data_IF_524265195095
#
_entry.id   IF_524265195095
#
_cell.length_a   1.000
_cell.length_b   1.000
_cell.length_c   1.000
_cell.angle_alpha   90.00
_cell.angle_beta   90.00
_cell.angle_gamma   90.00
#
_symmetry.space_group_name_H-M   'P 1'
#
loop_
_entity.id
_entity.type
_entity.pdbx_description
1 polymer ?
#
# COMPACT_ATOMS: atom_id res chain seq x y z
N UNK A 1 -36.84 -11.63 -47.73
CA UNK A 1 -35.38 -10.48 -47.88
C UNK A 1 -34.40 -10.02 -46.87
N UNK A 2 -33.58 -10.37 -46.74
CA UNK A 2 -32.54 -9.44 -45.44
C UNK A 2 -32.45 -8.18 -45.76
N UNK A 3 -32.61 -7.43 -44.73
CA UNK A 3 -31.86 -6.02 -44.64
C UNK A 3 -31.16 -6.07 -43.05
N UNK A 4 -29.64 -6.67 -43.20
CA UNK A 4 -29.20 -6.42 -41.66
C UNK A 4 -28.67 -5.02 -42.26
N UNK A 5 -28.68 -4.18 -40.39
CA UNK A 5 -27.56 -3.42 -39.96
C UNK A 5 -27.53 -3.16 -38.12
N UNK A 6 -26.13 -4.01 -38.06
CA UNK A 6 -24.82 -3.36 -37.57
C UNK A 6 -24.57 -2.74 -36.53
N UNK A 7 -24.34 -3.30 -35.36
CA UNK A 7 -23.95 -2.92 -33.95
C UNK A 7 -23.41 -3.44 -33.08
N UNK A 8 -22.04 -2.87 -32.83
CA UNK A 8 -20.95 -3.93 -32.45
C UNK A 8 -21.67 -5.07 -31.28
N UNK A 9 -20.70 -5.84 -31.71
CA UNK A 9 -21.01 -6.87 -30.38
C UNK A 9 -19.84 -6.54 -29.49
N UNK A 10 -20.79 -6.15 -27.91
CA UNK A 10 -20.35 -6.12 -26.78
C UNK A 10 -20.31 -7.47 -26.56
N UNK A 11 -19.73 -8.28 -27.14
CA UNK A 11 -19.74 -9.75 -26.09
C UNK A 11 -19.37 -9.36 -24.58
N UNK A 12 -20.45 -9.66 -23.64
CA UNK A 12 -20.96 -9.84 -22.21
C UNK A 12 -20.00 -11.16 -22.36
N UNK A 13 -18.58 -11.06 -21.63
CA UNK A 13 -18.03 -12.92 -20.76
C UNK A 13 -18.68 -13.23 -20.14
N UNK A 14 -20.00 -13.97 -19.93
CA UNK A 14 -20.94 -14.34 -19.18
C UNK A 14 -19.91 -14.97 -17.78
N UNK A 15 -19.63 -14.51 -16.99
CA UNK A 15 -18.88 -15.21 -15.71
C UNK A 15 -17.86 -14.73 -14.82
N UNK A 16 -17.60 -13.73 -15.66
CA UNK A 16 -17.02 -12.38 -14.61
C UNK A 16 -17.97 -11.84 -13.60
N UNK A 17 -17.83 -12.17 -12.14
CA UNK A 17 -17.84 -10.72 -11.08
C UNK A 17 -16.96 -10.42 -10.84
N UNK A 18 -17.21 -8.87 -10.55
CA UNK A 18 -16.26 -7.52 -10.35
C UNK A 18 -16.11 -7.91 -8.41
N UNK A 19 -15.36 -8.70 -8.33
CA UNK A 19 -15.20 -8.66 -6.74
C UNK A 19 -13.99 -7.98 -6.28
N UNK A 20 -14.34 -7.80 -4.95
CA UNK A 20 -12.84 -7.08 -4.36
C UNK A 20 -12.36 -8.62 -3.79
N UNK A 21 -10.86 -8.84 -4.36
CA UNK A 21 -10.79 -10.22 -3.23
C UNK A 21 -9.34 -9.68 -2.04
N UNK A 22 -9.11 -10.29 -1.50
CA UNK A 22 -9.01 -9.90 -0.13
C UNK A 22 -7.57 -9.84 -0.78
N UNK A 23 -6.26 -9.02 0.05
CA UNK A 23 -4.83 -8.74 -0.28
C UNK A 23 -4.61 -10.06 0.04
N UNK A 24 -3.79 -11.00 -0.92
CA UNK A 24 -3.20 -11.81 -0.88
C UNK A 24 -1.90 -12.09 -0.61
N UNK A 25 -1.91 -12.60 0.98
CA UNK A 25 -0.44 -12.93 1.38
C UNK A 25 0.44 -14.10 1.06
N UNK A 26 1.74 -14.13 0.52
CA UNK A 26 2.60 -15.38 0.30
C UNK A 26 3.63 -15.38 0.98
N UNK A 27 3.94 -16.16 2.03
CA UNK A 27 5.35 -16.59 2.87
C UNK A 27 4.75 -17.14 3.78
N UNK A 28 5.54 -17.95 4.55
CA UNK A 28 5.18 -18.56 6.09
C UNK A 28 4.33 -17.97 7.03
N UNK A 29 2.85 -18.57 6.23
CA UNK A 29 1.42 -18.11 7.23
C UNK A 29 0.63 -16.78 6.48
N UNK A 30 -0.40 -16.80 5.37
CA UNK A 30 -1.62 -16.38 5.92
C UNK A 30 -2.04 -16.09 4.21
N UNK A 31 -2.25 -17.24 3.77
CA UNK A 31 -3.07 -17.23 2.67
C UNK A 31 -4.73 -17.19 2.67
N UNK A 32 -5.16 -16.38 2.83
CA UNK A 32 -6.97 -16.16 3.23
C UNK A 32 -7.45 -15.60 1.72
N UNK A 33 -8.65 -16.47 1.30
CA UNK A 33 -9.46 -15.94 -0.02
C UNK A 33 -10.39 -15.78 0.73
N UNK A 34 -11.97 -14.68 0.19
CA UNK A 34 -12.99 -14.50 0.86
C UNK A 34 -13.85 -15.15 1.38
N UNK A 35 -13.79 -16.70 1.45
CA UNK A 35 -14.66 -17.69 1.62
C UNK A 35 -14.51 -18.04 3.49
N UNK A 36 -13.38 -17.81 3.53
CA UNK A 36 -12.97 -18.12 4.77
C UNK A 36 -12.82 -17.00 6.17
N UNK A 37 -13.54 -15.61 5.85
CA UNK A 37 -13.62 -14.69 7.05
C UNK A 37 -14.23 -14.67 8.19
N UNK A 38 -15.66 -15.49 7.95
CA UNK A 38 -16.53 -15.87 9.11
C UNK A 38 -15.71 -16.60 10.76
N UNK A 39 -14.49 -16.58 11.12
CA UNK A 39 -14.08 -17.14 11.78
C UNK A 39 -12.75 -17.06 12.23
N UNK A 40 -12.39 -16.44 11.98
CA UNK A 40 -9.93 -16.63 11.94
C UNK A 40 -9.33 -15.23 12.53
N UNK A 41 -10.01 -14.66 13.14
CA UNK A 41 -8.91 -13.75 13.73
C UNK A 41 -7.57 -13.96 13.53
N UNK A 42 -7.20 -14.87 13.73
CA UNK A 42 -5.30 -15.21 13.94
C UNK A 42 -4.78 -14.80 12.35
N UNK A 43 -5.39 -14.99 11.74
CA UNK A 43 -4.65 -15.09 10.04
C UNK A 43 -4.64 -13.35 9.43
N UNK A 44 -4.60 -13.33 10.45
CA UNK A 44 -4.18 -11.35 10.01
C UNK A 44 -2.93 -10.62 11.06
N UNK A 45 -2.02 -10.17 10.50
CA UNK A 45 -0.92 -9.79 11.47
C UNK A 45 -1.99 -8.64 11.96
N UNK A 46 -2.17 -8.62 13.40
CA UNK A 46 -2.41 -7.50 14.30
C UNK A 46 -1.68 -6.21 14.00
N UNK A 47 -2.61 -5.30 14.09
CA UNK A 47 -1.82 -3.97 13.61
C UNK A 47 -0.76 -3.47 15.25
N UNK A 48 -0.27 -4.55 16.17
CA UNK A 48 0.14 -4.42 17.28
C UNK A 48 1.60 -4.38 17.31
N UNK A 49 1.91 -4.17 16.16
CA UNK A 49 3.45 -3.76 16.34
C UNK A 49 4.14 -2.55 16.28
N UNK A 50 2.99 -1.72 16.93
CA UNK A 50 3.71 -0.43 17.97
C UNK A 50 5.25 0.14 18.04
N UNK A 51 5.70 -1.48 18.30
CA UNK A 51 7.04 -1.68 18.72
C UNK A 51 7.79 -1.25 17.49
N UNK A 52 7.48 -2.16 16.59
CA UNK A 52 8.59 -2.32 15.25
C UNK A 52 9.17 -0.80 14.61
N UNK A 53 6.98 -0.54 14.62
CA UNK A 53 7.00 0.84 13.71
C UNK A 53 7.40 1.72 14.45
N UNK A 54 7.57 1.99 15.94
CA UNK A 54 7.99 3.17 16.36
C UNK A 54 9.55 2.77 16.16
N UNK A 55 10.78 1.49 16.15
CA UNK A 55 11.76 1.28 16.18
C UNK A 55 11.86 1.66 14.62
N UNK A 56 11.51 1.67 13.73
CA UNK A 56 11.80 1.66 12.49
C UNK A 56 11.77 3.54 12.32
N UNK A 57 10.92 4.27 12.74
CA UNK A 57 10.44 5.22 12.39
C UNK A 57 11.86 6.51 13.24
N UNK A 58 12.22 5.55 14.81
CA UNK A 58 13.19 6.18 15.52
C UNK A 58 14.31 6.09 14.59
N UNK A 59 14.66 5.05 13.92
CA UNK A 59 15.91 4.49 12.85
C UNK A 59 16.08 5.22 11.68
N UNK A 60 15.03 5.43 11.51
CA UNK A 60 14.94 6.73 10.12
C UNK A 60 15.08 7.86 10.67
N UNK A 61 14.90 8.38 11.97
CA UNK A 61 14.77 9.20 12.58
C UNK A 61 16.52 9.86 12.57
N UNK A 62 17.22 8.82 13.19
CA UNK A 62 18.55 8.80 13.31
C UNK A 62 19.22 8.94 12.41
N UNK A 63 19.22 8.31 11.11
CA UNK A 63 19.72 8.15 9.63
C UNK A 63 19.63 9.33 8.66
N UNK A 64 18.79 10.54 9.33
CA UNK A 64 18.17 12.23 8.70
C UNK A 64 18.91 12.80 9.22
N UNK A 65 19.46 12.33 10.87
CA UNK A 65 19.73 13.23 11.37
C UNK A 65 20.92 14.32 11.26
N UNK A 66 20.65 15.71 11.10
CA UNK A 66 21.88 16.45 10.90
C UNK A 66 21.66 16.69 9.47
N UNK A 67 21.17 16.41 8.52
CA UNK A 67 20.89 16.12 6.91
C UNK A 67 20.06 17.04 6.52
N UNK A 68 20.09 18.11 7.04
CA UNK A 68 19.37 19.37 6.78
C UNK A 68 20.35 20.05 5.36
N UNK A 69 21.11 19.99 5.34
CA UNK A 69 22.07 20.25 3.76
C UNK A 69 22.23 18.90 2.62
N UNK A 70 21.50 18.14 3.13
CA UNK A 70 21.77 16.87 2.18
C UNK A 70 20.04 16.58 2.01
N UNK A 71 19.23 17.38 2.32
CA UNK A 71 17.63 16.94 1.12
C UNK A 71 17.99 16.73 -0.04
N UNK A 72 17.14 16.32 -0.49
CA UNK A 72 17.38 15.59 -2.26
C UNK A 72 18.19 15.34 -2.45
N UNK A 73 18.93 14.59 -1.75
CA UNK A 73 20.27 13.70 -1.89
C UNK A 73 20.22 12.25 -1.55
N UNK A 74 21.10 11.69 -2.40
CA UNK A 74 21.02 10.35 -1.48
C UNK A 74 22.76 10.24 -1.02
N UNK A 75 23.26 9.97 0.46
CA UNK A 75 24.62 10.06 0.72
C UNK A 75 24.38 8.66 1.65
N UNK A 76 24.90 7.63 1.65
CA UNK A 76 25.28 6.53 2.28
C UNK A 76 24.38 5.72 2.40
N UNK A 77 23.13 5.42 0.50
CA UNK A 77 22.43 4.22 0.43
C UNK A 77 21.26 4.61 0.92
N UNK A 78 20.98 6.23 1.74
CA UNK A 78 19.68 6.86 1.90
C UNK A 78 19.49 8.44 1.03
N UNK A 79 18.20 8.39 0.47
CA UNK A 79 18.17 9.40 -0.30
C UNK A 79 16.81 9.99 0.96
N UNK A 80 17.48 10.88 0.45
CA UNK A 80 16.37 11.74 1.58
C UNK A 80 15.43 13.38 1.10
N UNK A 81 14.14 13.32 1.60
CA UNK A 81 13.47 14.42 1.34
C UNK A 81 12.37 14.97 2.27
N UNK A 82 12.33 16.44 2.66
CA UNK A 82 11.26 16.83 3.12
C UNK A 82 10.06 17.62 2.76
N UNK A 83 9.67 16.91 1.81
CA UNK A 83 8.70 17.33 0.71
C UNK A 83 7.71 16.36 -0.15
N UNK A 84 6.98 16.70 -0.21
CA UNK A 84 5.93 15.37 -1.34
C UNK A 84 7.29 14.86 -2.25
N UNK A 85 7.51 13.96 -2.91
CA UNK A 85 8.62 13.39 -3.94
C UNK A 85 7.78 11.94 -4.74
N UNK A 86 8.29 11.95 -6.01
CA UNK A 86 7.73 10.93 -6.65
C UNK A 86 8.93 10.22 -6.87
N UNK A 87 8.64 8.79 -7.31
CA UNK A 87 9.67 7.71 -7.35
C UNK A 87 10.55 8.07 -8.53
N UNK A 88 9.73 8.75 -9.72
CA UNK A 88 10.26 8.67 -11.35
C UNK A 88 11.37 9.75 -11.01
N UNK A 89 10.86 10.71 -9.97
CA UNK A 89 12.12 12.11 -10.35
C UNK A 89 13.30 11.39 -9.56
N UNK A 90 13.10 10.55 -8.97
CA UNK A 90 14.60 9.67 -7.55
C UNK A 90 15.11 9.21 -8.19
N UNK A 91 14.26 7.65 -8.81
CA UNK A 91 15.11 6.33 -9.52
C UNK A 91 15.50 6.37 -10.43
N UNK A 92 16.23 7.12 -11.06
CA UNK A 92 17.57 7.02 -11.56
C UNK A 92 18.84 7.26 -10.59
N UNK A 93 18.95 7.54 -9.07
CA UNK A 93 19.80 7.46 -8.31
C UNK A 93 19.95 6.58 -7.26
N UNK A 94 19.01 5.77 -7.41
CA UNK A 94 18.80 4.64 -6.54
C UNK A 94 18.85 3.30 -6.57
N UNK A 95 19.35 2.48 -5.99
CA UNK A 95 19.99 1.58 -6.69
C UNK A 95 19.55 -0.08 -5.39
N UNK A 96 19.53 -1.32 -5.49
CA UNK A 96 19.52 -2.67 -4.47
C UNK A 96 19.83 -1.99 -3.42
N UNK A 97 18.94 -2.10 -2.04
CA UNK A 97 19.56 -1.80 -0.82
C UNK A 97 19.65 -0.36 -0.45
N UNK A 98 19.19 0.57 -1.59
CA UNK A 98 18.87 1.93 -0.92
C UNK A 98 17.50 2.22 0.10
N UNK A 99 17.73 3.23 0.81
CA UNK A 99 16.23 3.23 1.63
C UNK A 99 16.22 4.98 0.89
N UNK A 100 14.72 5.24 0.51
CA UNK A 100 14.11 6.45 0.69
C UNK A 100 13.51 7.10 2.00
N UNK A 101 13.89 7.89 2.48
CA UNK A 101 12.83 9.13 3.90
C UNK A 101 12.14 9.67 3.11
N UNK A 102 11.18 10.18 3.46
CA UNK A 102 10.62 11.33 3.07
C UNK A 102 10.04 11.60 4.74
N UNK A 103 9.95 12.94 4.87
CA UNK A 103 9.62 13.80 6.24
C UNK A 103 8.99 14.37 6.26
N UNK A 104 7.11 14.60 6.59
CA UNK A 104 6.54 15.30 6.74
C UNK A 104 5.61 15.65 4.90
N UNK A 105 6.19 14.51 4.80
CA UNK A 105 5.91 14.91 2.93
C UNK A 105 4.96 13.48 2.31
N UNK A 106 4.56 13.08 1.10
CA UNK A 106 4.26 11.99 0.81
C UNK A 106 5.13 12.08 -0.27
N UNK A 107 5.40 10.13 -0.19
CA UNK A 107 5.49 9.65 -1.36
C UNK A 107 5.03 9.18 -2.11
N UNK A 108 5.38 9.45 -3.64
CA UNK A 108 4.39 8.78 -5.26
C UNK A 108 4.87 8.04 -5.23
N UNK A 109 4.36 6.75 -5.35
CA UNK A 109 5.21 5.60 -6.95
C UNK A 109 3.86 5.73 -7.72
N UNK A 110 4.75 6.29 -8.55
CA UNK A 110 4.08 6.81 -9.93
C UNK A 110 4.81 5.60 -11.22
N UNK A 111 5.52 5.28 -10.84
CA UNK A 111 5.93 3.95 -11.99
C UNK A 111 6.33 2.65 -11.66
N UNK A 112 6.61 1.78 -11.86
CA UNK A 112 7.10 0.37 -11.19
C UNK A 112 8.16 0.68 -10.65
N UNK A 113 8.47 0.04 -9.21
CA UNK A 113 9.63 0.02 -8.73
C UNK A 113 10.26 -1.73 -8.84
N UNK A 114 11.44 -1.66 -9.75
CA UNK A 114 12.07 -2.61 -9.85
C UNK A 114 12.98 -3.31 -9.06
N UNK A 115 14.05 -2.58 -8.21
CA UNK A 115 14.59 -2.45 -7.31
C UNK A 115 14.09 -2.61 -6.05
N UNK A 116 14.70 -3.46 -5.51
CA UNK A 116 14.70 -4.09 -4.37
C UNK A 116 14.98 -2.47 -3.25
N UNK A 117 14.05 -1.77 -2.65
CA UNK A 117 14.77 -1.22 -1.54
C UNK A 117 13.75 -0.56 -0.57
N UNK A 118 14.27 0.25 0.70
CA UNK A 118 13.69 0.86 2.03
C UNK A 118 12.64 2.04 1.41
N UNK A 119 11.58 2.06 1.18
CA UNK A 119 10.59 3.18 1.64
C UNK A 119 10.08 3.53 2.92
N UNK A 120 10.43 5.04 3.28
CA UNK A 120 9.97 5.11 4.82
C UNK A 120 9.16 6.30 4.59
N UNK A 121 8.13 6.74 4.71
CA UNK A 121 7.55 7.97 4.81
C UNK A 121 7.03 8.44 6.57
N UNK A 122 7.47 9.45 6.82
CA UNK A 122 7.14 9.76 8.34
C UNK A 122 6.47 11.51 8.41
N UNK A 123 5.95 10.99 9.52
CA UNK A 123 5.61 12.57 9.92
C UNK A 123 5.44 12.91 11.39
N UNK A 124 6.00 13.84 11.58
CA UNK A 124 5.58 14.79 13.24
C UNK A 124 4.42 14.36 13.86
N UNK A 125 4.14 13.25 14.53
CA UNK A 125 3.18 13.39 15.59
C UNK A 125 2.00 12.55 15.46
N UNK A 126 1.37 11.89 16.48
CA UNK A 126 0.61 10.35 16.15
C UNK A 126 -0.86 10.32 15.44
N UNK A 127 -1.40 11.86 15.18
CA UNK A 127 -2.59 11.69 14.75
C UNK A 127 -2.23 12.63 12.90
N UNK A 128 -1.61 11.64 12.31
CA UNK A 128 -2.11 11.74 11.03
C UNK A 128 -3.16 10.69 10.19
N UNK A 129 -3.95 12.04 9.75
CA UNK A 129 -4.89 11.67 9.30
C UNK A 129 -4.75 11.45 7.51
N UNK A 130 -5.03 9.97 7.36
CA UNK A 130 -4.77 9.52 6.23
C UNK A 130 -5.47 10.15 4.69
N UNK A 131 -6.75 10.72 4.98
CA UNK A 131 -7.34 11.63 3.74
C UNK A 131 -6.79 12.45 3.78
N UNK A 132 -6.05 13.27 4.44
CA UNK A 132 -4.97 15.00 4.55
C UNK A 132 -3.72 14.40 3.41
N UNK A 133 -3.79 15.39 2.69
CA UNK A 133 -2.30 15.49 1.51
C UNK A 133 -1.10 15.80 2.80
N UNK A 134 -1.94 15.93 3.94
CA UNK A 134 -0.36 17.02 4.61
C UNK A 134 0.41 15.56 5.10
N UNK A 135 1.45 15.07 4.47
CA UNK A 135 1.96 14.02 4.74
C UNK A 135 1.85 12.49 4.98
N UNK A 136 2.98 11.78 5.43
CA UNK A 136 2.66 10.52 6.17
C UNK A 136 2.29 9.66 5.12
N UNK A 137 2.16 9.75 4.11
CA UNK A 137 1.23 8.62 3.51
C UNK A 137 2.34 8.58 2.52
N UNK A 138 1.80 7.00 1.48
CA UNK A 138 1.86 6.34 0.10
C UNK A 138 1.18 6.31 -1.11
N UNK A 139 1.30 7.05 -1.60
CA UNK A 139 0.14 7.17 -2.92
C UNK A 139 0.63 6.34 -4.13
N UNK A 140 0.13 5.50 -4.26
CA UNK A 140 0.61 4.58 -5.50
C UNK A 140 -0.45 5.20 -6.74
N UNK A 141 0.18 5.32 -7.80
CA UNK A 141 -0.96 5.70 -9.44
C UNK A 141 -1.57 4.28 -9.67
N UNK A 142 -2.88 4.48 -10.91
CA UNK A 142 -3.18 3.69 -11.15
C UNK A 142 -2.38 2.66 -11.68
N UNK A 143 -1.39 3.30 -12.84
CA UNK A 143 -0.70 2.07 -13.68
C UNK A 143 0.83 1.29 -12.92
N UNK A 144 0.80 1.30 -11.74
CA UNK A 144 1.60 1.14 -10.68
C UNK A 144 0.83 -0.80 -10.80
N UNK A 145 1.81 -1.81 -11.32
CA UNK A 145 1.45 -2.56 -11.07
C UNK A 145 2.42 -3.76 -10.17
N UNK A 146 3.67 -3.31 -10.40
CA UNK A 146 4.63 -3.99 -9.62
C UNK A 146 5.49 -2.69 -8.61
N UNK A 147 5.53 -3.26 -6.82
CA UNK A 147 6.03 -2.58 -6.33
C UNK A 147 7.35 -3.92 -5.65
N UNK A 148 8.81 -3.62 -5.97
CA UNK A 148 9.73 -4.44 -4.73
C UNK A 148 10.61 -3.67 -3.58
N UNK A 149 9.67 -3.25 -2.38
CA UNK A 149 10.39 -2.87 -1.94
C UNK A 149 9.71 -3.31 0.15
N UNK A 150 10.35 -2.45 1.07
CA UNK A 150 10.33 -2.64 1.88
C UNK A 150 9.55 -1.22 2.25
N UNK A 151 8.39 -1.34 3.05
CA UNK A 151 7.77 -0.04 2.69
C UNK A 151 7.31 0.18 4.73
N UNK A 152 7.72 1.13 4.98
CA UNK A 152 6.98 1.98 6.33
C UNK A 152 6.00 3.33 6.21
N UNK A 153 4.68 3.61 6.63
CA UNK A 153 4.18 4.64 6.26
C UNK A 153 3.31 4.48 7.53
N UNK A 154 3.69 6.35 8.02
CA UNK A 154 3.00 6.73 9.54
C UNK A 154 1.43 6.88 9.07
N UNK A 155 1.39 7.42 7.63
CA UNK A 155 0.15 7.39 7.40
C UNK A 155 -0.38 5.54 6.60
N UNK A 156 -1.42 6.25 5.72
CA UNK A 156 -2.21 4.98 4.97
C UNK A 156 -1.55 4.70 3.10
N UNK A 157 -1.32 3.50 2.81
CA UNK A 157 -1.12 3.48 1.29
C UNK A 157 -2.09 3.79 0.39
N UNK A 158 -2.52 4.85 -0.31
CA UNK A 158 -3.79 4.92 -1.00
C UNK A 158 -3.41 4.93 -2.83
N UNK A 159 -4.52 4.48 -3.28
CA UNK A 159 -4.31 4.62 -4.96
C UNK A 159 -4.96 6.50 -5.21
N UNK A 160 -4.14 6.72 -5.78
CA UNK A 160 -4.26 8.59 -6.13
C UNK A 160 -3.90 8.96 -7.51
N UNK A 161 -4.44 9.80 -7.80
CA UNK A 161 -3.40 10.52 -8.75
C UNK A 161 -2.48 11.50 -8.39
N UNK A 162 -1.70 11.91 -9.23
CA UNK A 162 -0.40 12.85 -8.81
C UNK A 162 -0.96 14.21 -8.07
N UNK A 163 -2.08 14.29 -8.28
CA UNK A 163 -2.97 15.59 -7.53
C UNK A 163 -3.61 15.16 -6.28
N UNK A 164 -3.61 14.09 -6.00
CA UNK A 164 -3.90 13.62 -4.68
C UNK A 164 -5.47 13.29 -5.10
N UNK A 165 -6.06 13.77 -6.01
CA UNK A 165 -7.16 12.52 -5.83
C UNK A 165 -7.79 11.35 -6.48
N UNK A 166 -8.88 11.10 -5.94
CA UNK A 166 -9.18 9.27 -5.92
C UNK A 166 -9.56 9.01 -7.50
N UNK A 167 -9.31 8.06 -7.78
CA UNK A 167 -9.65 7.45 -8.67
C UNK A 167 -11.19 6.92 -8.65
N UNK A 168 -11.64 6.51 -10.03
CA UNK A 168 -13.14 5.79 -10.03
C UNK A 168 -12.65 4.16 -10.24
N UNK A 169 -13.66 3.35 -9.64
CA UNK A 169 -13.59 2.36 -9.65
C UNK A 169 -12.79 1.48 -10.71
N UNK A 170 -13.29 1.95 -11.88
CA UNK A 170 -12.87 1.77 -13.47
C UNK A 170 -11.59 1.61 -13.79
N UNK A 171 -11.11 2.77 -13.17
CA UNK A 171 -9.50 3.02 -13.27
C UNK A 171 -8.84 2.23 -12.32
N UNK A 172 -9.12 1.75 -11.48
CA UNK A 172 -8.45 0.92 -10.57
C UNK A 172 -8.37 -0.95 -11.52
N UNK A 173 -8.48 -0.87 -12.68
CA UNK A 173 -8.17 -1.91 -13.00
C UNK A 173 -7.52 -3.22 -13.20
N UNK A 174 -6.06 -2.34 -13.09
CA UNK A 174 -4.35 -2.84 -12.94
C UNK A 174 -4.81 -3.60 -11.34
N UNK A 175 -4.41 -5.01 -11.53
CA UNK A 175 -3.96 -5.92 -10.14
C UNK A 175 -2.18 -5.17 -10.12
N UNK A 176 -2.20 -5.04 -8.58
CA UNK A 176 -1.02 -4.34 -7.65
C UNK A 176 0.07 -6.00 -6.91
N UNK A 177 1.24 -6.00 -7.36
CA UNK A 177 2.26 -7.33 -6.66
C UNK A 177 3.27 -6.04 -5.67
N UNK A 178 3.36 -6.18 -4.20
CA UNK A 178 3.60 -6.17 -3.59
C UNK A 178 5.00 -6.98 -3.29
N UNK A 179 6.04 -6.80 -3.24
CA UNK A 179 7.06 -8.10 -2.95
C UNK A 179 8.26 -7.30 -1.95
N UNK A 180 7.81 -8.10 -0.68
CA UNK A 180 8.49 -7.29 0.65
C UNK A 180 7.88 -6.94 1.89
N UNK A 181 8.21 -6.08 2.04
CA UNK A 181 6.91 -5.70 4.08
C UNK A 181 6.18 -4.85 3.45
N UNK A 182 5.15 -4.53 4.60
CA UNK A 182 4.10 -2.99 4.52
C UNK A 182 3.77 -2.92 6.18
N UNK A 183 4.13 -1.79 6.74
CA UNK A 183 4.20 -1.55 7.93
C UNK A 183 3.12 0.09 7.64
N UNK A 184 2.32 0.18 7.28
CA UNK A 184 1.33 1.08 7.29
C UNK A 184 -0.27 1.47 8.30
N UNK A 185 -0.65 2.40 8.90
CA UNK A 185 -2.09 2.26 8.89
C UNK A 185 -2.85 2.33 8.46
N UNK A 186 -3.22 1.28 7.62
CA UNK A 186 -4.54 0.70 6.79
C UNK A 186 -4.63 -0.41 7.44
N UNK A 187 -5.88 -1.22 6.88
CA UNK A 187 -6.87 -2.26 7.36
C UNK A 187 -6.14 -3.27 6.20
N UNK A 188 -6.76 -4.45 6.71
CA UNK A 188 -7.26 -5.48 5.74
C UNK A 188 -8.30 -6.19 6.40
N UNK A 189 -8.96 -5.70 5.54
CA UNK A 189 -10.55 -6.68 5.53
C UNK A 189 -11.44 -5.30 6.33
N UNK A 190 -10.95 -4.07 6.85
CA UNK A 190 -11.97 -3.66 7.73
C UNK A 190 -13.44 -2.76 7.09
N UNK A 191 -13.42 -2.50 6.00
CA UNK A 191 -13.87 -2.00 5.00
C UNK A 191 -15.49 -3.49 5.28
N UNK A 192 -15.20 -5.02 5.29
CA UNK A 192 -16.11 -5.96 5.43
C UNK A 192 -16.41 -6.30 6.25
N UNK A 193 -15.90 -6.19 7.30
CA UNK A 193 -15.17 -6.77 8.95
C UNK A 193 -16.60 -7.34 9.62
N UNK A 194 -17.91 -6.99 9.42
CA UNK A 194 -18.63 -6.96 10.19
C UNK A 194 -20.34 -7.00 9.55
N UNK A 195 -21.37 -7.21 10.52
CA UNK A 195 -22.92 -7.17 10.01
C UNK A 195 -23.36 -6.08 11.34
N UNK A 196 -24.29 -5.07 11.02
CA UNK A 196 -24.50 -4.32 12.46
C UNK A 196 -23.81 -3.10 12.51
N UNK A 197 -24.30 -2.42 13.63
CA UNK A 197 -23.99 -1.11 13.93
C UNK A 197 -22.08 -1.22 14.14
N UNK A 198 -21.26 -0.24 13.88
CA UNK A 198 -19.82 0.05 13.76
C UNK A 198 -19.45 -1.18 12.97
N UNK A 199 -20.36 -1.51 12.27
CA UNK A 199 -19.26 -2.71 11.49
C UNK A 199 -18.08 -2.77 10.79
N UNK A 200 -17.71 -1.94 10.50
CA UNK A 200 -16.42 -1.27 9.83
C UNK A 200 -15.31 -1.02 11.16
N UNK A 201 -14.21 -1.51 10.34
CA UNK A 201 -12.95 -0.98 11.54
C UNK A 201 -11.64 0.10 10.02
N UNK A 202 -11.57 0.72 10.90
CA UNK A 202 -10.76 1.70 10.94
C UNK A 202 -9.14 1.38 11.31
N UNK A 203 -8.29 2.29 11.01
CA UNK A 203 -7.03 1.36 11.41
C UNK A 203 -6.64 2.05 12.98
N UNK A 204 -5.74 1.17 13.97
CA UNK A 204 -6.26 0.97 15.15
C UNK A 204 -7.35 0.37 16.31
N UNK A 205 -7.96 -0.30 15.18
CA UNK A 205 -9.17 -0.82 15.75
C UNK A 205 -10.33 0.13 16.02
N UNK A 206 -10.44 1.37 15.22
CA UNK A 206 -11.69 2.28 15.51
C UNK A 206 -12.61 1.78 14.90
N UNK A 207 -14.14 1.77 15.37
CA UNK A 207 -15.25 0.90 14.74
C UNK A 207 -15.72 2.64 14.03
N UNK A 208 -16.29 2.32 12.93
CA UNK A 208 -17.26 3.25 12.61
C UNK A 208 -18.11 2.38 11.05
N UNK A 209 -19.42 3.23 11.00
CA UNK A 209 -20.49 3.31 10.08
C UNK A 209 -20.18 3.72 8.77
N UNK A 210 -19.46 4.73 8.80
CA UNK A 210 -18.89 5.06 7.44
C UNK A 210 -18.07 4.25 6.92
N UNK A 211 -18.58 3.63 5.33
CA UNK A 211 -18.41 2.19 4.69
C UNK A 211 -16.70 3.24 3.49
N UNK A 212 -17.56 4.29 3.30
CA UNK A 212 -16.96 4.81 2.37
C UNK A 212 -15.02 5.55 3.20
N UNK A 213 -15.18 5.56 4.37
CA UNK A 213 -13.95 6.28 5.84
C UNK A 213 -13.21 4.87 5.62
N UNK A 214 -14.32 3.80 5.93
CA UNK A 214 -12.86 2.45 6.10
C UNK A 214 -12.94 1.99 4.43
N UNK A 215 -12.99 1.83 3.40
CA UNK A 215 -13.24 2.00 2.39
C UNK A 215 -11.53 2.00 1.63
N UNK A 216 -11.50 3.37 2.16
CA UNK A 216 -10.13 4.40 2.03
C UNK A 216 -9.15 3.60 2.94
N UNK A 217 -9.14 3.41 3.73
CA UNK A 217 -8.31 2.33 4.76
C UNK A 217 -7.63 0.69 4.41
N UNK A 218 -8.98 0.22 3.83
CA UNK A 218 -8.18 -1.22 3.74
C UNK A 218 -7.62 -1.44 2.48
N UNK A 219 -6.87 -2.39 2.79
CA UNK A 219 -5.54 -2.68 1.28
C UNK A 219 -6.13 -3.24 0.63
N UNK A 220 -7.61 -3.95 0.61
CA UNK A 220 -8.30 -4.69 -0.14
C UNK A 220 -8.78 -4.05 -1.64
N UNK A 221 -9.30 -2.23 -1.27
CA UNK A 221 -9.65 -1.69 -2.02
C UNK A 221 -8.27 -0.80 -2.94
N UNK A 222 -7.37 -1.06 -2.32
CA UNK A 222 -6.30 -0.51 -2.86
C UNK A 222 -6.50 -0.65 -5.09
N UNK A 223 -6.58 -1.85 -5.39
CA UNK A 223 -7.39 -1.97 -6.78
C UNK A 223 -8.74 -2.65 -6.56
N UNK A 224 -9.30 -2.75 -7.44
CA UNK A 224 -10.34 -3.25 -8.12
C UNK A 224 -10.41 -3.93 -9.31
N UNK A 225 -9.74 -4.80 -9.29
CA UNK A 225 -9.14 -5.61 -10.48
C UNK A 225 -10.65 -6.31 -10.93
N UNK A 226 -11.30 -6.72 -11.91
CA UNK A 226 -12.31 -7.77 -12.32
C UNK A 226 -11.38 -9.11 -12.39
N UNK A 227 -11.95 -10.07 -11.15
CA UNK A 227 -11.26 -11.22 -11.23
C UNK A 227 -12.58 -12.43 -11.77
N UNK A 228 -11.98 -13.32 -12.23
CA UNK A 228 -12.37 -14.08 -13.63
C UNK A 228 -12.57 -15.38 -13.11
N UNK A 229 -11.35 -15.87 -12.07
CA UNK A 229 -10.60 -16.89 -11.66
C UNK A 229 -9.73 -16.88 -10.25
N UNK A 230 -9.95 -18.10 -9.27
CA UNK A 230 -9.38 -18.42 -8.36
C UNK A 230 -7.73 -17.87 -7.75
N UNK A 231 -7.25 -17.66 -9.66
CA UNK A 231 -5.76 -17.52 -9.34
C UNK A 231 -5.53 -15.24 -8.89
N UNK A 232 -6.88 -15.15 -9.88
CA UNK A 232 -6.88 -13.42 -10.11
C UNK A 232 -6.47 -12.65 -8.58
N UNK A 233 -6.17 -11.58 -8.57
CA UNK A 233 -6.07 -10.70 -7.44
C UNK A 233 -5.97 -9.08 -7.94
N UNK A 234 -6.42 -8.85 -6.61
CA UNK A 234 -6.51 -6.81 -7.07
C UNK A 234 -5.55 -6.49 -6.31
N UNK A 235 -4.81 -6.88 -4.96
CA UNK A 235 -3.85 -6.53 -4.52
C UNK A 235 -3.02 -7.55 -3.53
N UNK A 236 -1.50 -8.13 -4.37
CA UNK A 236 -1.10 -9.20 -3.32
C UNK A 236 0.45 -8.95 -2.89
N UNK A 237 0.66 -8.99 -1.87
CA UNK A 237 1.71 -9.02 -0.90
C UNK A 237 2.71 -10.35 -0.55
N UNK A 238 3.79 -10.45 -1.24
CA UNK A 238 4.68 -11.86 -0.87
C UNK A 238 5.56 -11.27 -0.11
N UNK A 239 5.68 -11.92 0.94
CA UNK A 239 6.36 -11.42 1.94
C UNK A 239 7.64 -12.11 1.90
N UNK A 240 9.24 -11.55 2.25
CA UNK A 240 10.06 -11.81 1.94
C UNK A 240 11.00 -12.31 2.62
N UNK A 241 10.96 -13.46 3.28
CA UNK A 241 11.89 -13.55 4.34
C UNK A 241 13.61 -12.70 4.78
N UNK A 242 14.09 -12.69 3.81
CA UNK A 242 14.71 -12.21 3.39
C UNK A 242 15.10 -10.95 4.39
N UNK A 243 13.70 -10.18 4.94
CA UNK A 243 13.61 -9.41 5.60
C UNK A 243 14.61 -9.81 6.92
N UNK A 244 14.85 -11.02 7.59
CA UNK A 244 15.51 -11.17 8.40
C UNK A 244 17.26 -10.97 8.56
N UNK A 245 17.54 -11.36 7.18
CA UNK A 245 18.80 -11.85 6.54
C UNK A 245 19.91 -9.98 6.35
N UNK A 246 18.90 -9.52 6.21
CA UNK A 246 19.71 -8.22 5.05
C UNK A 246 18.56 -6.91 5.02
N UNK A 247 17.55 -6.09 5.62
CA UNK A 247 17.13 -5.37 5.22
C UNK A 247 17.47 -3.95 4.84
N UNK A 248 17.06 -3.16 4.13
CA UNK A 248 17.55 -1.47 3.71
C UNK A 248 17.89 -0.99 5.18
N UNK A 249 18.36 -0.03 5.15
CA UNK A 249 18.97 0.79 6.10
C UNK A 249 17.47 1.33 6.37
N UNK A 250 16.88 1.42 8.18
CA UNK A 250 15.96 1.75 9.02
C UNK A 250 14.94 0.92 9.26
N UNK A 251 15.00 -0.19 8.81
CA UNK A 251 14.62 -1.69 8.57
C UNK A 251 15.32 -2.72 9.31
N UNK A 252 15.74 -2.46 10.05
CA UNK A 252 16.71 -3.34 11.03
C UNK A 252 16.24 -3.11 12.25
N UNK A 253 15.54 -4.73 13.02
CA UNK A 253 15.51 -4.15 14.36
C UNK A 253 16.80 -5.10 15.27
N UNK A 254 16.66 -4.19 16.40
CA UNK A 254 17.99 -4.33 17.11
C UNK A 254 17.61 -4.63 18.45
#
# INVERSE_FOLDING_TARGET
MKKTASGGSAAFIKGCEKKTLGVKISGTGKYQGKGDKTGQENDFTDLSQDEIRKNIHKNASDLIRNRNGNIDKKVNQVYFNNKTTKFSDINSILENGDTVIIKEGNFIIDENVDKQIGIIVMKEGYNVLPETLNGGNIIVTKDVSNINAYIYADGAIMSKDINGNYYKDEDLSIPLVINGSVFSRNTIGGAVAGTGENKYILPGGKKTNDFKLAEKYDLNYLRKSILCGDEDFSLKINYNSGIQTNPPKGFTIQ
#
